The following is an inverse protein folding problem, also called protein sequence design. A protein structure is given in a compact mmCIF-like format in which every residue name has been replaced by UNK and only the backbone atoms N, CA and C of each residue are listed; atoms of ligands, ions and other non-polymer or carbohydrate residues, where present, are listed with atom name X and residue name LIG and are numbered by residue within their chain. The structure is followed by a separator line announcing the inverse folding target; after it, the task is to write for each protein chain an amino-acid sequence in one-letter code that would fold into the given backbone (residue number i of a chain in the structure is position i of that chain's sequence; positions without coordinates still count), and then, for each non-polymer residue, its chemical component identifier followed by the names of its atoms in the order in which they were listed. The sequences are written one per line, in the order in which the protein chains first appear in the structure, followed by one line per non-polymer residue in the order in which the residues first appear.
data_IF_858128858980
#
_entry.id   IF_858128858980
#
_cell.length_a   1.000
_cell.length_b   1.000
_cell.length_c   1.000
_cell.angle_alpha   90.00
_cell.angle_beta   90.00
_cell.angle_gamma   90.00
#
_symmetry.space_group_name_H-M   'P 1'
#
loop_
_entity.id
_entity.type
_entity.pdbx_description
1 polymer ?
#
# COMPACT_ATOMS: atom_id res chain seq x y z
N UNK A 1 2.71 -15.27 -0.03
CA UNK A 1 1.50 -14.40 0.10
C UNK A 1 0.83 -13.52 -0.85
N UNK A 2 0.04 -13.58 -1.32
CA UNK A 2 -1.02 -12.39 -2.02
C UNK A 2 -1.18 -11.47 -1.07
N UNK A 3 -0.69 -9.73 -1.70
CA UNK A 3 -0.61 -9.05 -1.20
C UNK A 3 -1.28 -8.03 -1.87
N UNK A 4 -2.18 -7.18 -1.05
CA UNK A 4 -2.88 -6.55 -1.59
C UNK A 4 -2.61 -4.99 -1.51
N UNK A 5 -1.77 -4.27 -2.40
CA UNK A 5 -0.58 -3.09 -2.16
C UNK A 5 -2.13 -1.91 -2.52
N UNK A 6 -1.87 -0.54 -1.63
CA UNK A 6 -2.69 0.63 -2.07
C UNK A 6 -1.84 1.71 -2.16
N UNK A 7 -1.42 2.46 -3.02
CA UNK A 7 -0.21 3.34 -2.57
C UNK A 7 -0.77 4.57 -3.89
N UNK A 8 -0.60 5.61 -3.41
CA UNK A 8 0.07 6.82 -4.58
C UNK A 8 1.31 7.22 -4.99
N UNK A 9 1.19 6.60 -6.43
CA UNK A 9 2.30 6.65 -7.18
C UNK A 9 3.25 7.51 -7.42
N UNK A 10 3.00 8.59 -6.77
CA UNK A 10 3.99 9.91 -6.84
C UNK A 10 5.33 9.93 -6.81
N UNK A 11 6.16 10.61 -8.06
CA UNK A 11 7.39 11.01 -8.17
C UNK A 11 8.14 11.03 -6.86
N UNK A 12 9.02 10.85 -5.90
CA UNK A 12 9.95 11.12 -5.30
C UNK A 12 9.75 10.31 -4.07
N UNK A 13 9.90 10.55 -2.46
CA UNK A 13 10.37 9.78 -1.49
C UNK A 13 9.21 8.73 -1.59
N UNK A 14 7.79 8.78 -1.80
CA UNK A 14 7.07 7.97 -1.22
C UNK A 14 7.17 6.56 -2.34
N UNK A 15 7.31 6.87 -3.71
CA UNK A 15 7.56 6.70 -4.42
C UNK A 15 8.54 5.23 -4.72
N UNK A 16 10.00 6.20 -4.13
CA UNK A 16 11.35 5.20 -3.89
C UNK A 16 10.61 3.88 -2.66
N UNK A 17 10.19 4.36 -1.16
CA UNK A 17 9.68 3.21 -0.40
C UNK A 17 8.84 2.43 -0.77
N UNK A 18 7.97 2.31 -1.13
CA UNK A 18 7.10 1.49 -2.83
C UNK A 18 7.91 0.63 -3.33
N UNK A 19 8.82 1.27 -4.02
CA UNK A 19 9.47 0.12 -4.87
C UNK A 19 10.51 -0.30 -3.67
N UNK A 20 11.20 0.15 -2.81
CA UNK A 20 11.83 -0.81 -1.59
C UNK A 20 10.83 -1.88 -1.00
N UNK A 21 9.84 -1.41 -1.01
CA UNK A 21 9.34 -2.39 -0.06
C UNK A 21 8.67 -3.77 -1.36
N UNK A 22 8.06 -3.27 -2.51
CA UNK A 22 7.75 -4.13 -3.37
C UNK A 22 8.98 -5.37 -3.80
N UNK A 23 10.03 -4.43 -3.94
CA UNK A 23 11.21 -5.34 -3.87
C UNK A 23 11.76 -6.60 -3.03
N UNK A 24 11.75 -5.71 -1.89
CA UNK A 24 11.82 -6.70 -0.54
C UNK A 24 10.54 -7.72 -0.59
N UNK A 25 9.52 -7.43 -1.00
CA UNK A 25 8.23 -8.43 -0.87
C UNK A 25 8.39 -9.58 -1.96
N UNK A 26 8.82 -8.95 -3.23
CA UNK A 26 8.84 -10.06 -4.32
C UNK A 26 10.06 -11.15 -3.93
N UNK A 27 11.23 -10.78 -3.69
CA UNK A 27 12.36 -11.62 -3.08
C UNK A 27 12.14 -12.65 -2.20
N UNK A 28 11.05 -12.46 -1.48
CA UNK A 28 10.22 -12.89 -0.61
C UNK A 28 9.56 -14.01 -1.07
N UNK A 29 9.08 -14.18 -2.38
CA UNK A 29 8.04 -14.99 -3.01
C UNK A 29 6.74 -14.78 -2.56
N UNK A 30 6.51 -13.23 -2.27
CA UNK A 30 4.86 -12.71 -2.33
C UNK A 30 4.54 -12.46 -3.89
N UNK A 31 3.53 -12.28 -4.39
CA UNK A 31 2.97 -11.94 -5.19
C UNK A 31 2.00 -10.57 -4.81
N UNK A 32 2.07 -9.68 -5.83
CA UNK A 32 1.70 -8.48 -5.27
C UNK A 32 0.96 -7.50 -6.28
N UNK A 33 -0.65 -7.54 -6.18
CA UNK A 33 -1.72 -6.50 -6.48
C UNK A 33 -1.53 -5.08 -6.01
N UNK A 34 -0.49 -4.02 -6.69
CA UNK A 34 -0.88 -2.49 -6.73
C UNK A 34 -2.30 -1.94 -7.23
N UNK A 35 -2.86 -1.45 -6.84
CA UNK A 35 -4.23 -0.12 -6.61
C UNK A 35 -3.12 0.58 -6.56
N UNK A 36 -3.37 1.80 -7.80
CA UNK A 36 -2.89 3.37 -8.11
C UNK A 36 -3.89 3.94 -8.54
N UNK A 37 -4.10 5.25 -8.42
CA UNK A 37 -4.06 6.46 -9.34
C UNK A 37 -3.34 5.91 -10.76
N UNK A 38 -4.47 6.49 -11.67
CA UNK A 38 -4.03 6.27 -12.72
C UNK A 38 -3.31 7.78 -13.46
N UNK A 39 -2.38 7.60 -14.20
CA UNK A 39 -1.70 8.86 -15.21
C UNK A 39 -1.95 9.00 -16.50
N UNK A 40 -2.22 10.03 -16.35
CA UNK A 40 -2.35 10.10 -17.91
C UNK A 40 -1.01 9.84 -19.57
N UNK A 41 0.33 9.47 -18.29
CA UNK A 41 1.08 8.69 -18.79
C UNK A 41 1.61 8.24 -17.86
N UNK A 42 1.84 6.21 -17.68
CA UNK A 42 2.18 5.77 -17.05
C UNK A 42 3.77 5.74 -16.56
N UNK A 43 4.39 6.31 -15.63
CA UNK A 43 5.45 6.93 -14.88
C UNK A 43 6.45 5.84 -15.42
N UNK A 44 7.45 6.19 -15.40
CA UNK A 44 8.61 4.91 -15.77
C UNK A 44 8.74 4.05 -14.23
N UNK A 45 8.27 4.30 -13.17
CA UNK A 45 8.28 3.89 -11.97
C UNK A 45 6.89 2.63 -12.05
N UNK A 46 6.25 2.91 -12.61
CA UNK A 46 4.89 1.73 -12.80
C UNK A 46 5.28 0.92 -13.62
N UNK A 47 6.08 1.01 -15.13
CA UNK A 47 6.36 -0.01 -15.79
C UNK A 47 7.68 -0.64 -15.02
N UNK A 48 8.11 -0.22 -14.51
CA UNK A 48 9.23 -0.82 -13.50
C UNK A 48 8.60 -2.25 -12.59
N UNK A 49 7.52 -1.05 -12.00
CA UNK A 49 6.82 -2.02 -10.91
C UNK A 49 6.10 -3.55 -12.09
N UNK A 50 5.76 -2.98 -12.76
CA UNK A 50 4.68 -4.18 -13.88
C UNK A 50 5.66 -5.39 -14.77
N UNK A 51 7.06 -4.81 -14.36
CA UNK A 51 8.11 -5.95 -15.28
C UNK A 51 8.57 -6.65 -14.58
N UNK A 52 8.88 -6.14 -13.05
CA UNK A 52 9.19 -6.67 -11.73
C UNK A 52 7.89 -7.82 -11.21
N UNK A 53 7.00 -8.46 -12.35
CA UNK A 53 5.90 -9.20 -11.68
C UNK A 53 4.85 -8.79 -11.26
N UNK A 54 4.45 -7.54 -10.58
CA UNK A 54 3.47 -6.84 -9.53
C UNK A 54 2.51 -6.56 -10.93
N UNK A 55 1.36 -7.04 -9.98
CA UNK A 55 -0.36 -7.08 -11.04
C UNK A 55 -0.44 -5.45 -10.61
N UNK A 56 -0.41 -4.26 -11.44
CA UNK A 56 -1.10 -3.34 -11.56
C UNK A 56 -2.43 -2.98 -11.83
N UNK A 57 -3.13 -2.51 -11.01
CA UNK A 57 -4.82 -1.51 -11.46
C UNK A 57 -4.79 -0.27 -11.35
N UNK A 58 -4.76 0.52 -12.40
CA UNK A 58 -4.91 2.05 -12.11
C UNK A 58 -6.10 1.86 -12.25
N UNK A 59 -6.67 2.86 -10.97
CA UNK A 59 -8.18 3.49 -11.08
C UNK A 59 -8.24 5.09 -11.51
N UNK A 60 -8.96 5.33 -12.40
CA UNK A 60 -8.94 6.79 -12.92
C UNK A 60 -8.93 7.89 -12.52
N UNK A 61 -8.36 8.60 -12.02
CA UNK A 61 -8.56 10.10 -11.46
C UNK A 61 -9.34 11.20 -11.96
N UNK A 62 -10.82 10.74 -11.37
CA UNK A 62 -11.51 12.11 -11.62
C UNK A 62 -11.23 12.90 -10.70
N UNK A 63 -11.95 14.36 -11.35
CA UNK A 63 -11.34 15.42 -9.99
C UNK A 63 -11.88 15.25 -9.31
N UNK A 64 -11.16 14.86 -7.50
CA UNK A 64 -12.16 14.95 -6.53
C UNK A 64 -10.81 13.56 -5.34
N UNK A 65 -12.02 13.09 -4.71
CA UNK A 65 -11.55 12.48 -3.39
C UNK A 65 -10.80 10.92 -4.09
N UNK A 66 -9.47 11.38 -3.53
CA UNK A 66 -8.63 9.56 -3.99
C UNK A 66 -9.25 8.41 -3.18
N UNK A 67 -10.12 8.62 -2.28
CA UNK A 67 -10.49 7.37 -1.54
C UNK A 67 -11.76 6.86 -2.49
N UNK A 68 -12.23 7.98 -2.73
CA UNK A 68 -13.83 7.48 -4.21
C UNK A 68 -13.59 7.32 -5.37
N UNK A 69 -11.82 7.15 -5.36
CA UNK A 69 -11.90 7.22 -7.11
C UNK A 69 -11.09 5.86 -6.63
N UNK A 70 -10.46 5.54 -5.77
CA UNK A 70 -9.77 4.21 -5.88
C UNK A 70 -10.69 2.55 -5.50
N UNK A 71 -11.64 3.53 -4.62
CA UNK A 71 -12.61 2.56 -3.85
C UNK A 71 -12.94 1.34 -4.99
N UNK A 72 -13.60 1.91 -5.98
CA UNK A 72 -13.77 0.62 -7.18
C UNK A 72 -13.10 -0.27 -7.58
N UNK A 73 -12.05 -0.04 -7.67
CA UNK A 73 -10.35 -1.02 -8.29
C UNK A 73 -10.15 -1.75 -6.82
N UNK A 74 -10.52 -1.14 -5.84
CA UNK A 74 -10.00 -2.63 -4.60
C UNK A 74 -10.73 -2.84 -4.60
N UNK A 75 -12.59 -2.94 -4.83
CA UNK A 75 -13.34 -3.65 -4.52
C UNK A 75 -13.34 -4.69 -5.91
N UNK A 76 -13.07 -4.09 -6.82
CA UNK A 76 -12.91 -5.45 -8.07
C UNK A 76 -11.93 -6.11 -7.60
N UNK A 77 -10.55 -5.54 -7.25
CA UNK A 77 -8.86 -6.84 -7.15
C UNK A 77 -9.55 -7.77 -5.66
N UNK A 78 -10.31 -7.23 -5.06
CA UNK A 78 -10.71 -7.91 -3.90
C UNK A 78 -11.80 -9.32 -4.22
N UNK A 79 -12.91 -8.86 -5.17
CA UNK A 79 -13.79 -9.96 -5.95
C UNK A 79 -12.56 -11.04 -6.70
N UNK A 80 -11.96 -10.56 -7.86
CA UNK A 80 -11.15 -11.39 -9.14
C UNK A 80 -9.91 -12.06 -8.25
N UNK A 81 -9.17 -11.47 -7.13
CA UNK A 81 -8.51 -12.27 -6.06
C UNK A 81 -8.51 -12.46 -4.20
N UNK A 82 -8.30 -13.59 -4.14
CA UNK A 82 -8.35 -13.84 -2.66
C UNK A 82 -6.87 -13.00 -1.79
N UNK A 83 -6.57 -11.82 -1.70
CA UNK A 83 -5.43 -11.57 -0.97
C UNK A 83 -5.21 -11.93 0.90
N UNK A 84 -4.75 -12.06 1.14
CA UNK A 84 -4.45 -12.40 2.66
C UNK A 84 -4.01 -11.15 3.74
N UNK A 85 -3.13 -10.45 3.38
CA UNK A 85 -2.93 -8.77 3.55
C UNK A 85 -3.06 -7.75 2.97
N UNK A 86 -3.49 -6.34 3.51
CA UNK A 86 -3.96 -5.07 2.70
C UNK A 86 -2.55 -4.78 3.25
N UNK A 87 -1.90 -3.70 2.29
CA UNK A 87 -0.87 -2.73 2.79
C UNK A 87 -1.16 -1.31 2.11
N UNK A 88 -1.26 -0.55 3.16
CA UNK A 88 -1.48 1.13 2.61
C UNK A 88 -0.07 1.80 2.71
N UNK A 89 0.55 2.50 1.16
CA UNK A 89 1.52 3.11 1.72
C UNK A 89 0.87 4.52 1.80
N UNK A 90 0.60 5.84 2.80
CA UNK A 90 0.96 7.01 2.52
C UNK A 90 -0.69 6.82 3.72
N UNK A 91 -0.65 8.30 4.26
CA UNK A 91 -1.95 8.90 4.63
C UNK A 91 -3.39 8.79 4.11
N UNK A 92 -3.01 9.38 2.72
CA UNK A 92 -4.29 9.76 2.16
C UNK A 92 -5.11 8.11 1.87
N UNK A 93 -4.22 7.47 1.66
CA UNK A 93 -4.52 5.74 1.35
C UNK A 93 -4.85 5.38 2.48
N UNK A 94 -5.10 5.33 3.76
CA UNK A 94 -5.02 4.61 5.14
C UNK A 94 -6.33 4.82 4.86
N UNK A 95 -6.88 6.04 4.73
CA UNK A 95 -8.82 6.03 5.24
C UNK A 95 -9.57 5.61 4.43
N UNK A 96 -8.94 4.41 3.03
CA UNK A 96 -9.69 3.06 2.55
C UNK A 96 -9.58 2.04 3.51
N UNK A 97 -8.67 1.96 4.41
CA UNK A 97 -8.83 0.82 5.18
C UNK A 97 -9.96 -0.31 5.38
N UNK A 98 -11.26 0.80 5.65
CA UNK A 98 -12.62 0.14 5.69
C UNK A 98 -12.67 -0.59 4.67
N UNK A 99 -12.16 -0.55 3.12
CA UNK A 99 -12.44 -1.09 1.90
C UNK A 99 -12.27 -2.41 2.02
N UNK A 100 -11.09 -2.87 2.37
CA UNK A 100 -10.73 -3.87 2.84
C UNK A 100 -10.97 -4.47 4.07
N UNK A 101 -11.98 -4.19 5.33
CA UNK A 101 -12.48 -4.63 6.28
C UNK A 101 -12.51 -6.17 6.89
N UNK A 102 -12.01 -7.06 5.91
CA UNK A 102 -11.97 -8.45 5.79
C UNK A 102 -10.53 -8.94 6.33
N UNK A 103 -9.55 -8.38 5.83
CA UNK A 103 -8.03 -8.45 5.66
C UNK A 103 -7.42 -7.65 6.87
N UNK A 104 -6.08 -8.99 7.37
CA UNK A 104 -4.95 -8.18 8.11
C UNK A 104 -4.65 -6.81 7.30
N UNK A 105 -4.32 -5.93 7.84
CA UNK A 105 -4.70 -4.44 7.44
C UNK A 105 -2.97 -3.50 8.07
N UNK A 106 -2.01 -3.39 7.30
CA UNK A 106 -0.64 -2.85 7.60
C UNK A 106 -0.62 -1.34 7.07
N UNK A 107 -0.74 0.03 7.84
CA UNK A 107 -0.50 1.11 7.22
C UNK A 107 0.89 1.86 7.62
N UNK A 108 1.61 2.24 6.12
CA UNK A 108 2.80 2.85 6.64
C UNK A 108 2.54 4.55 5.76
N UNK A 109 2.09 4.78 7.70
CA UNK A 109 2.05 6.30 7.59
C UNK A 109 3.00 7.20 7.69
N UNK A 110 3.96 6.96 5.78
CA UNK A 110 5.07 7.92 5.66
C UNK A 110 5.67 8.98 5.98
N UNK A 111 4.57 9.64 6.71
CA UNK A 111 4.20 11.23 6.48
C UNK A 111 5.40 11.70 7.77
N UNK A 112 6.42 12.66 7.37
CA UNK A 112 7.45 13.12 8.14
C UNK A 112 8.39 12.43 9.17
N UNK A 113 9.38 12.20 9.27
CA UNK A 113 9.94 12.31 10.23
C UNK A 113 11.57 12.55 9.80
N UNK A 114 11.74 13.64 9.92
CA UNK A 114 13.57 13.82 9.45
C UNK A 114 14.05 13.41 10.32
N UNK A 115 13.43 13.42 11.72
CA UNK A 115 13.99 12.93 12.72
C UNK A 115 13.50 11.86 13.93
N UNK A 116 12.87 10.83 13.57
CA UNK A 116 12.77 9.81 14.50
C UNK A 116 12.42 8.78 12.94
N UNK A 117 12.47 7.64 14.03
CA UNK A 117 12.97 5.70 13.16
C UNK A 117 11.56 5.42 12.91
N UNK A 118 11.34 5.53 11.20
CA UNK A 118 10.12 4.51 10.86
C UNK A 118 8.85 4.29 11.31
N UNK A 119 7.84 4.63 11.92
CA UNK A 119 6.75 4.30 12.46
C UNK A 119 5.61 3.64 11.71
N UNK A 120 5.39 2.47 11.41
CA UNK A 120 4.47 1.74 10.45
C UNK A 120 3.79 1.47 11.99
N UNK A 121 1.79 1.75 11.53
CA UNK A 121 1.31 1.84 11.86
C UNK A 121 0.13 0.27 11.45
N UNK A 122 0.63 -0.68 12.49
CA UNK A 122 -0.60 -2.33 12.05
C UNK A 122 -1.85 -2.20 12.56
N UNK A 123 -3.10 -1.73 11.78
CA UNK A 123 -3.96 -1.80 12.41
C UNK A 123 -4.62 -3.28 11.70
N UNK A 124 -4.62 -4.17 12.88
CA UNK A 124 -5.39 -5.60 12.83
C UNK A 124 -6.44 -5.47 12.66
N UNK A 125 -7.55 -5.73 11.65
CA UNK A 125 -9.23 -6.05 11.79
C UNK A 125 -9.70 -7.13 11.31
N UNK A 126 -9.69 -7.86 12.73
CA UNK A 126 -9.67 -9.07 13.04
C UNK A 126 -11.47 -9.48 12.99
N UNK A 127 -12.22 -10.28 11.65
CA UNK A 127 -13.22 -9.95 11.57
C UNK A 127 -14.20 -10.48 13.34
N UNK A 128 -15.15 -9.53 13.08
CA UNK A 128 -16.12 -9.45 14.32
C UNK A 128 -16.50 -8.77 15.15
N UNK A 129 -14.87 -8.52 16.03
CA UNK A 129 -14.57 -7.15 16.80
C UNK A 129 -14.28 -6.17 16.79
N UNK A 130 -14.95 -5.23 16.98
CA UNK A 130 -14.09 -3.99 16.77
C UNK A 130 -13.02 -3.42 18.20
N UNK A 131 -11.88 -4.20 18.05
CA UNK A 131 -10.81 -4.10 18.65
C UNK A 131 -9.60 -3.71 17.22
N UNK A 132 -9.65 -2.28 17.64
CA UNK A 132 -8.37 -2.00 17.13
C UNK A 132 -7.03 -1.91 17.87
N UNK A 133 -5.93 -3.02 17.34
CA UNK A 133 -4.96 -2.94 18.26
C UNK A 133 -3.86 -2.44 17.07
N UNK A 134 -3.37 -1.25 17.98
CA UNK A 134 -2.83 0.00 16.76
C UNK A 134 -0.98 -0.77 17.14
N UNK A 135 -0.31 -1.46 16.08
CA UNK A 135 1.18 -1.98 16.80
C UNK A 135 1.85 -1.27 15.96
N UNK A 136 2.63 -0.48 16.72
CA UNK A 136 3.72 0.62 16.62
C UNK A 136 5.03 -0.11 16.52
N UNK A 137 5.32 -0.66 14.91
CA UNK A 137 6.54 -1.04 14.55
C UNK A 137 7.61 -0.24 14.15
N UNK A 138 8.35 0.26 15.21
CA UNK A 138 9.44 0.77 15.15
C UNK A 138 10.93 0.33 14.32
N UNK A 139 10.91 0.67 13.20
CA UNK A 139 11.95 -0.16 12.24
C UNK A 139 13.22 0.99 12.78
N UNK A 140 13.86 0.43 13.81
CA UNK A 140 15.28 1.52 13.83
C UNK A 140 16.32 1.36 13.07
N UNK A 141 16.68 2.37 12.54
CA UNK A 141 17.92 2.05 11.44
C UNK A 141 19.03 1.85 12.23
N UNK A 142 18.97 0.86 11.80
CA UNK A 142 20.28 0.30 12.65
C UNK A 142 21.95 0.55 11.84
N UNK A 143 22.30 1.77 12.88
CA UNK A 143 23.44 2.79 12.34
C UNK A 143 24.27 2.02 11.72
N UNK A 144 24.61 1.72 10.70
CA UNK A 144 25.93 1.53 10.05
C UNK A 144 27.40 2.22 10.82
N UNK A 145 27.75 2.03 11.57
CA UNK A 145 29.20 2.05 12.04
C UNK A 145 30.35 2.16 10.56
#
# INVERSE_FOLDING_TARGET
MRILCIAATSSGIAGERVRALVAALLRRGHTLTLVCPASAAPSPELRDLAASGVVLVEAPVMHGDLGSALLPAIRKAMRDTHFEVAHFAGSATASLAFAVGVLPTVLDAGFRARTWPYSSIFSCHLGGERRQRSILLRCGAARRR
#
